data_IF_002468692688
#
_entry.id   IF_002468692688
#
_cell.length_a   1.000
_cell.length_b   1.000
_cell.length_c   1.000
_cell.angle_alpha   90.00
_cell.angle_beta   90.00
_cell.angle_gamma   90.00
#
_symmetry.space_group_name_H-M   'P 1'
#
loop_
_entity.id
_entity.type
_entity.pdbx_description
1 polymer ?
#
# COMPACT_ATOMS: atom_id res chain seq x y z
N UNK A 1 -20.61 -8.81 -9.35
CA UNK A 1 -19.23 -8.66 -9.67
C UNK A 1 -18.43 -7.66 -8.22
N UNK A 2 -17.60 -8.14 -8.46
CA UNK A 2 -16.00 -7.40 -6.98
C UNK A 2 -15.44 -7.04 -7.71
N UNK A 3 -15.46 -6.37 -8.60
CA UNK A 3 -14.81 -4.63 -8.70
C UNK A 3 -15.15 -3.41 -8.53
N UNK A 4 -14.62 -2.62 -7.79
CA UNK A 4 -14.98 -1.17 -7.50
C UNK A 4 -13.77 -0.50 -7.86
N UNK A 5 -14.18 0.91 -8.39
CA UNK A 5 -13.08 1.87 -8.34
C UNK A 5 -13.05 2.52 -7.42
N UNK A 6 -12.23 2.98 -6.49
CA UNK A 6 -12.15 3.37 -5.33
C UNK A 6 -10.87 4.75 -5.23
N UNK A 7 -11.33 5.94 -4.98
CA UNK A 7 -10.56 7.31 -4.79
C UNK A 7 -9.83 7.18 -3.55
N UNK A 8 -8.49 7.04 -3.43
CA UNK A 8 -8.04 7.68 -2.01
C UNK A 8 -6.47 8.58 -1.82
N UNK A 9 -6.29 8.67 -1.00
CA UNK A 9 -4.90 9.32 -0.74
C UNK A 9 -4.08 8.41 -1.59
N UNK A 10 -2.94 8.99 -2.19
CA UNK A 10 -1.47 8.28 -2.24
C UNK A 10 -0.69 7.48 -1.07
N UNK A 11 -0.98 8.40 0.05
CA UNK A 11 -0.21 7.64 1.67
C UNK A 11 -1.28 6.51 2.23
N UNK A 12 -3.05 6.49 1.96
CA UNK A 12 -3.66 5.69 2.15
C UNK A 12 -3.07 4.26 0.83
N UNK A 13 -3.25 4.18 -0.09
CA UNK A 13 -2.97 3.03 -0.81
C UNK A 13 -1.30 2.93 -0.38
N UNK A 14 -0.87 3.66 -0.45
CA UNK A 14 1.01 2.55 -0.01
C UNK A 14 0.57 2.21 1.39
N UNK A 15 -0.10 2.54 2.32
CA UNK A 15 -0.81 1.82 3.50
C UNK A 15 -1.55 0.65 3.48
N UNK A 16 -2.17 0.59 2.42
CA UNK A 16 -2.72 -0.82 2.33
C UNK A 16 -2.04 -1.80 1.57
N UNK A 17 -1.19 -1.30 0.71
CA UNK A 17 -0.28 -2.30 0.00
C UNK A 17 0.92 -2.76 0.69
N UNK A 18 1.15 -2.04 1.76
CA UNK A 18 1.91 -2.69 3.34
C UNK A 18 0.99 -3.90 3.81
N UNK A 19 -0.04 -3.35 4.12
CA UNK A 19 -0.95 -3.93 4.54
C UNK A 19 -1.21 -6.15 3.64
N UNK A 20 -1.11 -5.80 2.64
CA UNK A 20 -1.29 -6.81 1.71
C UNK A 20 -0.23 -7.62 1.82
N UNK A 21 1.17 -6.92 1.53
CA UNK A 21 2.21 -7.16 1.35
C UNK A 21 2.91 -8.55 2.59
N UNK A 22 1.84 -8.38 3.71
CA UNK A 22 1.80 -9.30 5.13
C UNK A 22 0.84 -10.56 4.70
N UNK A 23 0.18 -10.80 3.46
CA UNK A 23 -0.86 -11.73 3.61
C UNK A 23 -0.54 -12.39 1.84
N UNK A 24 0.64 -12.59 1.51
CA UNK A 24 1.02 -12.81 0.15
C UNK A 24 0.94 -14.30 -0.28
N UNK A 25 1.21 -14.89 1.09
CA UNK A 25 1.01 -16.35 1.35
C UNK A 25 0.17 -17.22 1.19
N UNK A 26 -1.40 -16.32 1.11
CA UNK A 26 -2.45 -16.75 1.30
C UNK A 26 -3.18 -17.24 0.06
N UNK A 27 -3.24 -18.47 -0.36
CA UNK A 27 -3.87 -19.33 -1.11
C UNK A 27 -5.67 -19.55 -1.84
N UNK A 28 -5.45 -19.74 -3.24
CA UNK A 28 -6.99 -19.78 -3.82
C UNK A 28 -7.49 -18.93 -4.16
N UNK A 29 -8.97 -18.35 -4.70
CA UNK A 29 -9.18 -17.52 -4.50
C UNK A 29 -9.42 -16.21 -4.11
N UNK A 30 -9.12 -16.37 -2.49
CA UNK A 30 -8.36 -14.68 -1.53
C UNK A 30 -7.50 -15.05 -1.98
N UNK A 31 -6.44 -15.87 -2.34
CA UNK A 31 -5.20 -14.97 -1.98
C UNK A 31 -4.89 -14.64 -3.68
N UNK A 32 -5.53 -14.87 -4.84
CA UNK A 32 -5.71 -14.85 -6.14
C UNK A 32 -6.53 -12.92 -5.88
N UNK A 33 -7.13 -12.55 -5.26
CA UNK A 33 -7.65 -11.06 -5.07
C UNK A 33 -6.67 -10.36 -4.66
N UNK A 34 -6.02 -10.76 -2.80
CA UNK A 34 -4.92 -10.02 -2.58
C UNK A 34 -3.95 -9.73 -3.34
N UNK A 35 -3.72 -10.50 -3.99
CA UNK A 35 -2.58 -10.68 -5.43
C UNK A 35 -2.82 -9.04 -6.42
N UNK A 36 -3.74 -9.59 -6.97
CA UNK A 36 -4.35 -8.62 -7.63
C UNK A 36 -4.44 -7.37 -6.94
N UNK A 37 -5.03 -6.97 -5.75
CA UNK A 37 -5.29 -5.44 -5.30
C UNK A 37 -3.77 -4.61 -5.12
N UNK A 38 -3.21 -6.02 -4.58
CA UNK A 38 -1.47 -5.18 -4.33
C UNK A 38 -1.29 -4.75 -5.61
N UNK A 39 -1.32 -5.92 -6.94
CA UNK A 39 -0.62 -4.97 -8.28
C UNK A 39 -1.21 -3.96 -8.21
N UNK A 40 -2.58 -3.81 -8.05
CA UNK A 40 -2.84 -2.57 -9.00
C UNK A 40 -2.40 -1.20 -8.23
N UNK A 41 -2.59 -1.48 -6.76
CA UNK A 41 -1.66 0.03 -5.77
C UNK A 41 -0.39 0.12 -6.38
N UNK A 42 0.08 -1.39 -6.48
CA UNK A 42 1.50 -0.82 -6.71
C UNK A 42 1.71 -0.52 -8.29
N UNK A 43 1.00 -0.52 -8.95
CA UNK A 43 1.18 0.06 -10.32
C UNK A 43 0.89 1.26 -10.64
N UNK A 44 -0.01 2.00 -9.79
CA UNK A 44 -0.79 2.99 -9.55
C UNK A 44 0.21 4.33 -8.43
N UNK A 45 1.18 3.30 -7.82
CA UNK A 45 2.11 4.12 -6.89
C UNK A 45 3.51 4.32 -7.53
N UNK A 46 3.80 3.21 -8.49
CA UNK A 46 5.29 3.43 -9.46
C UNK A 46 5.79 4.93 -8.96
N UNK A 47 5.49 5.56 -9.28
CA UNK A 47 5.98 6.96 -9.87
C UNK A 47 6.42 7.54 -8.81
N UNK A 48 5.28 7.61 -7.50
CA UNK A 48 5.63 7.71 -6.34
C UNK A 48 6.60 7.32 -5.75
N UNK A 49 7.34 6.08 -5.41
CA UNK A 49 7.47 4.91 -4.67
C UNK A 49 9.38 5.59 -5.52
N UNK A 50 9.37 5.67 -6.76
CA UNK A 50 10.25 6.34 -7.67
C UNK A 50 10.58 7.71 -7.28
N UNK A 51 10.12 8.61 -6.77
CA UNK A 51 10.24 9.81 -6.65
C UNK A 51 10.54 10.01 -4.98
N UNK A 52 10.35 8.91 -4.13
CA UNK A 52 10.65 8.53 -2.69
C UNK A 52 11.74 8.11 -2.64
N UNK A 53 12.22 7.35 -3.64
CA UNK A 53 13.96 6.30 -4.01
C UNK A 53 14.67 7.82 -3.78
N UNK A 54 14.21 8.80 -5.11
CA UNK A 54 15.24 9.73 -5.64
C UNK A 54 15.35 10.91 -4.24
N UNK A 55 14.22 11.05 -3.29
CA UNK A 55 14.58 11.58 -2.82
C UNK A 55 15.52 10.94 -1.12
N UNK A 56 15.54 10.01 -0.88
CA UNK A 56 16.29 9.39 -0.68
C UNK A 56 17.57 9.63 -0.55
N UNK A 57 17.65 9.37 -2.08
CA UNK A 57 19.39 9.51 -2.47
C UNK A 57 19.68 11.27 -2.63
N UNK A 58 18.89 11.76 -2.60
CA UNK A 58 19.36 13.11 -2.53
C UNK A 58 19.34 14.01 -0.95
N UNK A 59 19.10 13.43 0.06
CA UNK A 59 18.98 13.83 1.15
C UNK A 59 19.25 13.00 2.20
N UNK A 60 19.22 11.47 1.94
CA UNK A 60 19.33 10.59 3.01
C UNK A 60 21.23 10.27 2.94
N UNK A 61 21.32 9.49 3.96
CA UNK A 61 22.62 8.97 4.29
C UNK A 61 22.61 7.98 4.58
N UNK A 62 23.93 6.93 3.57
CA UNK A 62 24.22 5.95 4.00
C UNK A 62 24.82 5.26 5.61
N UNK A 63 24.25 4.14 5.92
CA UNK A 63 24.60 3.73 7.04
C UNK A 63 24.61 2.34 6.88
N UNK A 64 25.30 1.75 7.21
CA UNK A 64 25.47 0.13 7.32
C UNK A 64 25.40 -0.45 6.30
N UNK A 65 25.07 0.06 5.34
CA UNK A 65 24.79 -0.32 3.58
C UNK A 65 23.80 0.12 3.59
N UNK A 66 22.28 0.81 4.21
CA UNK A 66 21.52 1.35 3.56
C UNK A 66 21.37 2.78 3.82
N UNK A 67 20.33 3.16 2.95
CA UNK A 67 20.47 4.60 2.42
C UNK A 67 19.12 5.12 3.49
N UNK A 68 19.20 6.08 4.51
CA UNK A 68 18.00 6.52 5.82
C UNK A 68 18.65 7.82 5.60
N UNK A 69 16.94 8.53 5.95
CA UNK A 69 16.50 9.71 6.37
C UNK A 69 16.69 10.11 7.96
N UNK A 70 17.89 10.59 8.75
CA UNK A 70 17.47 10.76 10.30
C UNK A 70 17.01 12.01 10.17
N UNK A 71 15.32 11.55 11.36
CA UNK A 71 14.70 12.62 11.71
C UNK A 71 15.78 13.52 12.89
N UNK A 72 15.21 14.99 12.76
CA UNK A 72 15.66 15.67 13.21
C UNK A 72 16.42 16.70 12.45
N UNK A 73 16.99 15.72 10.98
CA UNK A 73 18.08 16.44 10.25
C UNK A 73 17.54 17.72 9.37
N UNK A 74 18.19 18.48 8.49
CA UNK A 74 17.95 19.40 7.32
C UNK A 74 17.43 18.74 6.29
N UNK A 75 17.96 17.24 5.89
CA UNK A 75 17.61 16.15 5.46
C UNK A 75 16.02 15.98 5.03
N UNK A 76 15.55 15.76 6.56
CA UNK A 76 14.68 14.89 6.47
C UNK A 76 13.43 16.35 6.21
N UNK A 77 13.73 17.46 6.85
CA UNK A 77 12.73 18.58 6.99
C UNK A 77 12.78 18.81 5.43
N UNK A 78 13.64 18.52 4.28
CA UNK A 78 13.44 18.64 2.83
C UNK A 78 12.92 17.66 2.35
N UNK A 79 13.46 16.56 2.95
CA UNK A 79 12.27 15.20 2.49
C UNK A 79 10.75 15.64 2.78
N UNK A 80 10.32 15.70 3.98
CA UNK A 80 8.70 16.22 4.33
C UNK A 80 8.30 17.16 3.36
N UNK A 81 8.52 18.09 3.16
CA UNK A 81 8.63 19.46 2.08
C UNK A 81 8.22 18.93 0.81
N UNK A 82 9.00 17.82 0.24
CA UNK A 82 8.83 17.52 -0.88
C UNK A 82 7.53 16.28 -1.18
N UNK A 83 7.69 15.70 -0.26
CA UNK A 83 6.77 14.41 -0.39
C UNK A 83 5.32 14.02 -0.09
N UNK A 84 5.25 14.98 0.98
CA UNK A 84 3.92 15.49 1.59
C UNK A 84 2.99 16.08 0.45
N UNK A 85 3.01 16.89 0.04
CA UNK A 85 2.05 16.90 -1.49
C UNK A 85 2.00 16.16 -2.06
N UNK A 86 2.75 14.85 -2.28
CA UNK A 86 2.74 13.66 -3.39
C UNK A 86 1.57 13.05 -2.59
N UNK A 87 1.74 12.69 -1.20
CA UNK A 87 1.39 11.72 -0.56
C UNK A 87 -0.26 12.09 -0.68
N UNK A 88 -0.52 13.38 -0.38
CA UNK A 88 -1.71 14.17 -0.72
C UNK A 88 -2.12 13.86 -1.48
N UNK A 89 -2.54 13.74 -2.85
CA UNK A 89 -2.89 13.75 -3.86
C UNK A 89 -4.02 12.35 -4.01
N UNK A 90 -5.19 12.96 -4.81
CA UNK A 90 -5.90 11.71 -4.95
C UNK A 90 -5.11 10.56 -6.36
N UNK A 91 -5.75 9.65 -5.76
CA UNK A 91 -5.33 8.43 -7.19
C UNK A 91 -7.07 7.51 -7.15
N UNK A 92 -7.10 6.95 -7.95
CA UNK A 92 -8.01 6.13 -8.28
C UNK A 92 -7.93 4.18 -8.31
N UNK A 93 -8.22 3.63 -7.71
CA UNK A 93 -7.94 2.12 -7.95
C UNK A 93 -9.12 1.47 -7.97
N UNK A 94 -9.09 0.68 -8.90
CA UNK A 94 -9.95 -0.57 -8.96
C UNK A 94 -9.51 -1.95 -8.47
N UNK A 95 -10.44 -2.19 -7.20
CA UNK A 95 -10.18 -3.43 -6.74
C UNK A 95 -11.18 -4.83 -6.72
N UNK A 96 -10.66 -5.58 -6.78
CA UNK A 96 -11.34 -6.84 -6.53
C UNK A 96 -11.91 -7.05 -5.09
N UNK A 97 -13.42 -6.80 -4.79
CA UNK A 97 -14.05 -7.11 -3.38
C UNK A 97 -13.76 -8.61 -2.94
N UNK A 98 -14.16 -8.56 -1.53
CA UNK A 98 -13.81 -10.24 -1.28
C UNK A 98 -15.62 -10.42 -0.53
N UNK A 99 -15.96 -11.83 -0.57
CA UNK A 99 -17.45 -11.88 0.20
C UNK A 99 -17.11 -12.41 1.39
N UNK A 100 -18.06 -12.44 2.54
CA UNK A 100 -17.90 -12.91 3.83
C UNK A 100 -17.33 -14.58 3.73
N UNK A 101 -18.32 -15.22 2.79
CA UNK A 101 -18.09 -16.70 2.50
C UNK A 101 -16.78 -16.91 1.99
N UNK A 102 -16.26 -16.40 1.10
CA UNK A 102 -14.86 -16.29 0.62
C UNK A 102 -14.07 -16.00 2.22
N UNK A 103 -13.93 -15.50 2.98
CA UNK A 103 -12.96 -15.31 4.13
C UNK A 103 -13.50 -15.76 5.29
N UNK A 104 -14.54 -16.54 5.19
CA UNK A 104 -14.81 -17.80 6.04
C UNK A 104 -14.48 -19.11 5.71
N UNK A 105 -13.59 -19.45 4.61
CA UNK A 105 -12.87 -20.63 4.41
C UNK A 105 -11.89 -19.96 4.20
N UNK A 106 -11.30 -19.07 4.38
CA UNK A 106 -9.90 -19.34 4.35
C UNK A 106 -8.93 -19.31 5.40
N UNK A 107 -7.38 -19.25 5.44
CA UNK A 107 -6.72 -19.79 6.22
C UNK A 107 -6.41 -18.38 7.05
N UNK A 108 -6.78 -17.29 6.93
CA UNK A 108 -6.59 -16.07 7.19
C UNK A 108 -6.32 -15.78 8.60
N UNK A 109 -5.88 -15.23 9.33
CA UNK A 109 -6.10 -14.73 10.96
C UNK A 109 -7.39 -13.87 11.27
N UNK A 110 -7.80 -13.88 12.75
CA UNK A 110 -8.36 -12.73 12.72
C UNK A 110 -7.89 -11.24 12.61
N UNK A 111 -6.99 -11.04 12.44
CA UNK A 111 -6.56 -9.03 12.20
C UNK A 111 -6.46 -9.74 10.69
N UNK A 112 -6.49 -10.38 9.93
CA UNK A 112 -6.17 -10.25 8.10
C UNK A 112 -7.57 -10.19 8.08
N UNK A 113 -8.44 -10.79 8.74
CA UNK A 113 -10.28 -11.19 7.95
C UNK A 113 -10.05 -9.27 8.52
N UNK A 114 -10.18 -8.68 9.43
CA UNK A 114 -10.89 -7.71 9.94
C UNK A 114 -10.36 -6.66 8.79
N UNK A 115 -8.92 -6.55 8.89
CA UNK A 115 -8.29 -5.63 7.51
C UNK A 115 -9.29 -5.84 6.01
N UNK A 116 -9.60 -7.24 5.84
CA UNK A 116 -10.45 -7.22 4.62
C UNK A 116 -11.71 -7.03 4.53
N UNK A 117 -12.71 -6.82 5.39
CA UNK A 117 -13.64 -6.77 6.01
C UNK A 117 -13.75 -4.88 5.60
N UNK A 118 -12.63 -4.44 6.27
CA UNK A 118 -12.77 -2.83 6.54
C UNK A 118 -12.80 -2.20 5.51
N UNK A 119 -11.72 -3.08 4.61
CA UNK A 119 -10.81 -2.03 2.99
C UNK A 119 -11.69 -2.68 1.98
N UNK A 120 -12.18 -4.10 1.66
CA UNK A 120 -12.25 -4.64 0.51
C UNK A 120 -13.45 -5.50 0.69
N UNK A 121 -14.96 -5.22 1.48
CA UNK A 121 -16.02 -5.75 1.21
C UNK A 121 -16.84 -5.81 0.21
N UNK A 122 -17.20 -6.37 -0.41
CA UNK A 122 -18.66 -6.42 -1.58
C UNK A 122 -19.91 -6.49 -0.37
N UNK A 123 -20.33 -5.26 -0.85
CA UNK A 123 -21.94 -4.75 -0.70
C UNK A 123 -22.84 -5.65 -1.07
#
# INVERSE_FOLDING_TARGET
MGIIGEKMKISQANQLSESLSTMMNVRGKVGFKIAYNKRKIDEELREYLNFKQELFQKYGEEKDGLLQIFKGSDGYQKYLEEIAPIEDEDIKIDFRLFTEDELESSDLTANQIYFLLENFMEE
#
